data_IF_974809884125
#
_entry.id   IF_974809884125
#
_cell.length_a   1.000
_cell.length_b   1.000
_cell.length_c   1.000
_cell.angle_alpha   90.00
_cell.angle_beta   90.00
_cell.angle_gamma   90.00
#
_symmetry.space_group_name_H-M   'P 1'
#
loop_
_entity.id
_entity.type
_entity.pdbx_description
1 polymer ?
#
# COMPACT_ATOMS: atom_id res chain seq x y z
N UNK A 1 -8.89 0.15 4.82
CA UNK A 1 -7.77 -0.45 3.70
C UNK A 1 -8.78 -0.42 2.30
N UNK A 2 -7.62 -0.02 1.58
CA UNK A 2 -7.93 -0.72 -0.11
C UNK A 2 -7.43 -2.23 -0.06
N UNK A 3 -8.45 -3.07 -1.09
CA UNK A 3 -7.86 -4.42 -1.51
C UNK A 3 -8.02 -3.73 -2.67
N UNK A 4 -6.36 -4.58 -3.25
CA UNK A 4 -6.06 -4.42 -4.57
C UNK A 4 -5.56 -5.78 -4.84
N UNK A 5 -5.50 -5.70 -6.49
CA UNK A 5 -5.34 -7.06 -6.77
C UNK A 5 -4.17 -7.35 -7.42
N UNK A 6 -3.45 -6.80 -7.66
CA UNK A 6 -2.04 -6.29 -8.32
C UNK A 6 -1.32 -5.27 -7.59
N UNK A 7 0.32 -5.94 -7.68
CA UNK A 7 0.96 -5.06 -7.14
C UNK A 7 1.12 -3.68 -8.28
N UNK A 8 0.96 -3.63 -9.22
CA UNK A 8 0.87 -2.63 -10.38
C UNK A 8 -0.18 -1.87 -9.66
N UNK A 9 -1.49 -2.17 -9.29
CA UNK A 9 -2.54 -1.13 -9.04
C UNK A 9 -2.44 -0.44 -7.97
N UNK A 10 -1.68 -1.42 -6.77
CA UNK A 10 -1.58 -0.51 -5.56
C UNK A 10 -0.45 0.56 -5.67
N UNK A 11 0.63 0.05 -6.87
CA UNK A 11 2.19 1.31 -7.32
C UNK A 11 0.77 2.66 -7.77
N UNK A 12 0.34 2.59 -8.66
CA UNK A 12 -0.60 3.14 -9.33
C UNK A 12 -1.40 4.22 -8.25
N UNK A 13 -2.09 3.33 -7.17
CA UNK A 13 -2.46 3.68 -5.67
C UNK A 13 -1.75 4.93 -5.43
N UNK A 14 -0.84 4.76 -4.73
CA UNK A 14 -0.05 5.49 -4.39
C UNK A 14 0.20 6.33 -5.15
N UNK A 15 0.98 6.51 -6.51
CA UNK A 15 0.93 7.44 -7.42
C UNK A 15 -0.13 8.79 -7.69
N UNK A 16 -1.06 7.76 -7.61
CA UNK A 16 -2.44 9.11 -7.75
C UNK A 16 -2.69 9.86 -6.61
N UNK A 17 -2.76 8.62 -5.39
CA UNK A 17 -2.73 9.83 -3.86
C UNK A 17 -1.82 10.57 -4.12
N UNK A 18 -0.50 10.51 -4.53
CA UNK A 18 0.73 11.63 -4.13
C UNK A 18 0.27 12.67 -4.71
N UNK A 19 -0.13 12.64 -6.09
CA UNK A 19 -0.17 13.37 -7.46
C UNK A 19 -1.48 14.02 -6.88
N UNK A 20 -2.48 14.01 -5.99
CA UNK A 20 -3.57 14.59 -5.67
C UNK A 20 -3.41 15.28 -4.02
N UNK A 21 -2.40 15.58 -4.10
CA UNK A 21 -1.81 16.15 -2.65
C UNK A 21 -1.86 15.37 -1.40
N UNK A 22 -1.82 14.36 -1.49
CA UNK A 22 -1.14 13.08 -1.07
C UNK A 22 0.02 12.90 -0.09
N UNK A 23 0.53 12.30 1.00
CA UNK A 23 1.79 12.43 1.07
C UNK A 23 2.13 10.27 1.18
N UNK A 24 3.29 10.22 1.13
CA UNK A 24 3.55 8.97 1.08
C UNK A 24 4.71 9.34 2.74
N UNK A 25 3.87 7.72 3.60
CA UNK A 25 4.14 8.16 4.78
C UNK A 25 4.62 6.46 4.97
N UNK A 26 5.57 6.19 6.26
CA UNK A 26 5.37 4.94 6.57
C UNK A 26 7.04 4.87 5.56
N UNK A 27 6.98 3.40 5.03
CA UNK A 27 7.59 2.74 4.04
C UNK A 27 7.65 2.96 2.75
N UNK A 28 8.46 3.34 1.47
CA UNK A 28 7.66 3.37 0.42
C UNK A 28 7.20 2.17 0.17
N UNK A 29 5.78 1.97 -0.91
CA UNK A 29 5.52 0.85 -1.13
C UNK A 29 6.05 -0.39 -1.96
N UNK A 30 5.69 -1.33 -1.25
CA UNK A 30 6.49 -2.70 -1.26
C UNK A 30 5.61 -3.72 -0.91
N UNK A 31 6.84 -4.86 -0.51
CA UNK A 31 6.58 -6.21 -0.39
C UNK A 31 6.87 -6.59 1.62
N UNK A 32 6.41 -6.54 1.80
CA UNK A 32 6.23 -6.97 3.51
C UNK A 32 6.49 -8.57 3.96
N UNK A 33 7.86 -9.01 4.76
CA UNK A 33 7.61 -10.24 4.96
C UNK A 33 7.31 -10.68 6.64
N UNK A 34 6.08 -11.21 6.67
CA UNK A 34 5.93 -11.47 7.76
C UNK A 34 6.11 -13.22 8.58
N UNK A 35 7.21 -13.47 7.93
CA UNK A 35 7.33 -15.00 8.30
C UNK A 35 6.38 -16.14 7.42
N UNK A 36 5.23 -16.03 8.17
CA UNK A 36 3.90 -17.40 7.57
C UNK A 36 3.74 -16.80 6.09
N UNK A 37 3.68 -15.23 6.17
CA UNK A 37 3.16 -14.80 4.83
C UNK A 37 3.65 -13.53 4.16
N UNK A 38 3.67 -13.06 3.29
CA UNK A 38 4.13 -11.93 2.29
C UNK A 38 2.90 -10.87 2.01
N UNK A 39 2.80 -9.39 2.66
CA UNK A 39 2.45 -8.45 1.41
C UNK A 39 2.77 -7.39 1.11
N UNK A 40 2.00 -7.48 0.33
CA UNK A 40 2.24 -5.87 -0.64
C UNK A 40 1.56 -4.86 0.36
N UNK A 41 2.12 -3.49 0.98
CA UNK A 41 1.79 -2.51 1.39
C UNK A 41 1.99 -1.14 0.92
N UNK A 42 0.83 -0.37 0.82
CA UNK A 42 1.27 1.02 0.34
C UNK A 42 0.54 1.87 1.02
N UNK A 43 1.02 2.64 1.87
CA UNK A 43 0.43 3.66 2.54
C UNK A 43 0.89 5.50 2.29
N UNK A 44 -0.40 6.19 2.73
CA UNK A 44 -0.28 7.34 1.98
C UNK A 44 -1.27 8.27 3.63
N UNK A 45 -0.92 9.85 3.73
CA UNK A 45 -2.14 10.69 4.46
C UNK A 45 -2.69 11.54 3.20
N UNK A 46 -3.81 11.75 3.49
CA UNK A 46 -4.75 12.35 2.32
C UNK A 46 -4.70 13.91 2.99
N UNK A 47 -4.90 14.58 2.32
CA UNK A 47 -4.89 16.65 2.16
C UNK A 47 -5.19 16.79 3.27
N UNK A 48 -6.11 15.72 3.90
CA UNK A 48 -6.95 15.92 5.33
C UNK A 48 -6.39 15.65 6.46
N UNK A 49 -5.22 14.62 6.53
CA UNK A 49 -4.73 13.80 7.58
C UNK A 49 -4.79 12.66 7.87
N UNK A 50 -6.14 12.13 6.88
CA UNK A 50 -6.08 10.50 7.21
C UNK A 50 -5.23 9.62 6.56
N UNK A 51 -4.96 8.89 7.68
CA UNK A 51 -4.05 7.27 6.98
C UNK A 51 -5.14 5.95 6.12
N UNK A 52 -4.14 5.96 4.92
CA UNK A 52 -5.27 5.23 4.06
C UNK A 52 -3.89 4.42 3.59
N UNK A 53 -3.88 2.81 3.62
CA UNK A 53 -3.45 1.84 3.20
C UNK A 53 -4.37 1.17 2.07
N UNK A 54 -2.98 0.78 1.27
CA UNK A 54 -3.76 -0.84 0.00
C UNK A 54 -2.56 -1.79 0.67
N UNK A 55 -3.30 -2.89 0.35
CA UNK A 55 -2.73 -4.18 0.92
C UNK A 55 -3.20 -5.45 0.02
N UNK A 56 -1.82 -5.92 -0.54
CA UNK A 56 -2.73 -7.59 -0.81
C UNK A 56 -1.90 -8.38 -0.56
N UNK A 57 -2.47 -9.51 -0.32
CA UNK A 57 -1.78 -10.88 0.07
C UNK A 57 -1.13 -11.81 -1.17
N UNK A 58 0.37 -11.58 -1.43
CA UNK A 58 1.08 -12.01 -1.91
C UNK A 58 1.53 -13.53 -1.39
N UNK A 59 2.00 -14.36 -0.86
CA UNK A 59 1.91 -15.60 -0.55
C UNK A 59 1.77 -15.99 1.03
N UNK A 60 1.04 -17.14 0.76
CA UNK A 60 0.75 -17.25 2.34
C UNK A 60 1.72 -18.48 2.52
N UNK A 61 2.35 -19.06 3.56
CA UNK A 61 3.16 -20.21 3.76
C UNK A 61 2.31 -20.99 5.15
N UNK A 62 2.50 -22.02 4.40
CA UNK A 62 1.52 -23.39 5.66
C UNK A 62 2.35 -23.77 6.31
#
# INVERSE_FOLDING_TARGET
GFNIETIEQGDAWHKAGIENGGTSIEEEPGIRDYGKFKMYLAYLRDPTGNKLCAGLLIKKTL
#
